data_IF_741195817211
#
_entry.id   IF_741195817211
#
_cell.length_a   1.000
_cell.length_b   1.000
_cell.length_c   1.000
_cell.angle_alpha   90.00
_cell.angle_beta   90.00
_cell.angle_gamma   90.00
#
_symmetry.space_group_name_H-M   'P 1'
#
loop_
_entity.id
_entity.type
_entity.pdbx_description
1 polymer ?
#
# COMPACT_ATOMS: atom_id res chain seq x y z
N UNK A 1 17.32 28.27 17.38
CA UNK A 1 16.42 26.80 16.02
C UNK A 1 15.45 26.83 16.84
N UNK A 2 15.36 26.03 17.78
CA UNK A 2 14.63 25.48 18.84
C UNK A 2 13.33 25.72 18.66
N UNK A 3 13.10 27.31 19.14
CA UNK A 3 12.27 28.63 19.23
C UNK A 3 11.38 27.99 18.25
N UNK A 4 11.82 28.49 16.48
CA UNK A 4 11.44 28.31 15.46
C UNK A 4 10.52 26.85 15.29
N UNK A 5 11.92 26.28 15.45
CA UNK A 5 10.91 25.27 14.89
C UNK A 5 9.40 25.18 15.99
N UNK A 6 9.69 25.29 17.20
CA UNK A 6 8.83 25.16 18.15
C UNK A 6 7.14 25.67 17.59
N UNK A 7 7.55 27.28 17.01
CA UNK A 7 6.66 27.89 16.69
C UNK A 7 6.15 27.70 15.47
N UNK A 8 7.31 27.24 14.43
CA UNK A 8 6.53 26.59 12.93
C UNK A 8 5.73 25.54 13.24
N UNK A 9 6.01 24.43 14.16
CA UNK A 9 5.30 23.39 14.35
C UNK A 9 3.11 23.81 14.73
N UNK A 10 3.19 24.69 15.28
CA UNK A 10 1.87 25.74 15.60
C UNK A 10 1.26 26.08 14.33
N UNK A 11 2.00 26.32 13.26
CA UNK A 11 1.26 26.67 12.13
C UNK A 11 1.07 25.46 11.10
N UNK A 12 1.60 24.05 11.71
CA UNK A 12 1.86 22.86 10.60
C UNK A 12 1.05 22.62 11.03
N UNK A 13 0.03 21.54 9.49
CA UNK A 13 -1.42 20.63 9.45
C UNK A 13 -1.19 19.76 10.74
N UNK A 14 -2.83 19.62 11.54
CA UNK A 14 -2.57 18.44 12.48
C UNK A 14 -2.35 16.95 12.47
N UNK A 15 -2.22 16.91 11.80
CA UNK A 15 -2.44 15.42 10.90
C UNK A 15 -0.48 15.17 10.80
N UNK A 16 0.31 16.03 10.80
CA UNK A 16 1.63 16.21 10.42
C UNK A 16 2.84 16.26 12.01
N UNK A 17 2.24 16.87 13.36
CA UNK A 17 2.52 16.86 14.41
C UNK A 17 1.78 16.56 15.45
N UNK A 18 2.23 15.61 16.77
CA UNK A 18 1.39 15.15 17.52
C UNK A 18 1.51 16.19 18.47
N UNK A 19 0.14 16.99 19.15
CA UNK A 19 -0.29 18.00 20.08
C UNK A 19 1.21 17.79 21.09
N UNK A 20 1.36 16.60 22.14
CA UNK A 20 2.00 16.38 22.71
C UNK A 20 3.72 17.02 22.64
N UNK A 21 4.08 16.27 21.13
CA UNK A 21 5.84 17.12 20.92
C UNK A 21 5.85 18.33 20.83
N UNK A 22 4.90 19.00 20.72
CA UNK A 22 4.57 20.68 20.64
C UNK A 22 4.89 20.70 21.90
N UNK A 23 4.34 20.60 23.24
CA UNK A 23 4.11 20.78 24.60
C UNK A 23 5.83 20.75 24.90
N UNK A 24 5.88 19.50 24.73
CA UNK A 24 7.53 19.02 24.77
C UNK A 24 8.59 20.30 24.22
N UNK A 25 8.81 20.30 22.98
CA UNK A 25 9.50 21.09 22.49
C UNK A 25 9.41 22.78 23.56
N UNK A 26 8.11 23.10 23.46
CA UNK A 26 7.85 24.52 24.15
C UNK A 26 8.80 24.56 25.67
N UNK A 27 8.43 23.26 26.25
CA UNK A 27 9.06 23.36 27.52
C UNK A 27 10.20 23.11 27.88
N UNK A 28 11.17 22.53 26.85
CA UNK A 28 12.62 22.35 26.31
C UNK A 28 12.90 24.36 26.03
N UNK A 29 12.50 24.42 25.55
CA UNK A 29 12.53 26.27 24.92
C UNK A 29 13.14 26.93 26.66
N UNK A 30 11.29 26.76 27.48
CA UNK A 30 11.84 27.67 28.40
C UNK A 30 13.01 27.39 29.47
N UNK A 31 13.32 25.99 29.32
CA UNK A 31 13.89 25.71 30.26
C UNK A 31 15.52 26.21 29.94
N UNK A 32 15.74 26.34 28.14
CA UNK A 32 17.08 26.94 27.89
C UNK A 32 16.94 28.44 28.13
N UNK A 33 15.53 29.38 28.33
CA UNK A 33 15.34 30.33 28.22
C UNK A 33 16.00 30.72 29.44
N UNK A 34 15.00 30.17 30.50
CA UNK A 34 15.73 30.20 31.95
C UNK A 34 17.00 30.29 32.64
N UNK A 35 18.36 28.88 31.63
CA UNK A 35 19.12 28.87 32.17
C UNK A 35 19.98 29.51 31.26
N UNK A 36 19.84 30.51 30.43
CA UNK A 36 20.00 31.47 29.62
C UNK A 36 20.53 32.82 30.35
N UNK A 37 19.70 33.30 30.87
CA UNK A 37 19.26 34.37 31.78
C UNK A 37 19.74 34.05 33.02
N UNK A 38 19.91 32.62 34.17
CA UNK A 38 20.76 32.33 35.56
C UNK A 38 22.46 32.57 35.02
N UNK A 39 22.83 31.79 33.90
CA UNK A 39 24.33 32.32 33.29
C UNK A 39 24.69 33.13 33.34
N UNK A 40 23.80 34.09 32.56
CA UNK A 40 24.00 35.59 32.39
C UNK A 40 24.44 36.56 34.04
N UNK A 41 23.44 36.07 34.88
CA UNK A 41 23.30 36.02 36.10
C UNK A 41 24.41 36.20 37.09
N UNK A 42 24.35 34.59 36.94
CA UNK A 42 25.79 34.23 37.44
C UNK A 42 27.04 34.75 37.97
N UNK A 43 27.94 34.57 39.05
CA UNK A 43 28.82 34.83 39.31
C UNK A 43 29.56 33.42 39.02
N UNK A 44 30.64 33.95 38.75
CA UNK A 44 32.23 33.13 38.33
C UNK A 44 32.09 31.69 38.63
N UNK A 45 31.85 31.38 39.89
CA UNK A 45 32.08 30.48 40.50
C UNK A 45 30.85 29.84 40.27
N UNK A 46 29.63 30.01 39.84
CA UNK A 46 28.59 29.61 39.71
C UNK A 46 28.19 29.38 38.55
N UNK A 47 28.74 29.77 37.36
CA UNK A 47 28.74 29.35 36.31
C UNK A 47 29.05 27.85 35.49
N UNK A 48 29.90 27.40 35.79
CA UNK A 48 30.41 25.63 35.58
C UNK A 48 29.44 24.47 36.24
N UNK A 49 28.83 25.20 37.76
CA UNK A 49 27.71 24.11 37.72
C UNK A 49 26.16 24.73 36.72
N UNK A 50 25.74 25.73 36.27
CA UNK A 50 25.06 26.11 35.78
C UNK A 50 25.57 25.23 34.20
N UNK A 51 26.20 25.21 33.55
CA UNK A 51 26.45 24.89 32.57
C UNK A 51 26.77 23.18 32.18
N UNK A 52 26.97 22.60 33.40
CA UNK A 52 27.14 21.02 33.96
C UNK A 52 24.88 20.81 34.17
N UNK A 53 24.15 21.56 34.47
CA UNK A 53 23.08 21.65 34.47
C UNK A 53 22.63 21.60 33.31
N UNK A 54 22.70 22.82 32.44
CA UNK A 54 22.20 22.75 31.45
C UNK A 54 22.74 21.90 29.88
N UNK A 55 24.01 21.13 29.75
CA UNK A 55 24.35 20.05 29.64
C UNK A 55 23.68 18.54 29.98
N UNK A 56 22.92 18.53 31.22
CA UNK A 56 22.34 17.41 31.81
C UNK A 56 20.59 17.95 31.07
N UNK A 57 19.83 19.11 30.72
CA UNK A 57 19.02 19.11 30.53
C UNK A 57 19.08 18.59 29.25
N UNK A 58 19.95 19.33 28.45
CA UNK A 58 20.16 18.92 26.84
C UNK A 58 20.09 16.92 26.54
N UNK A 59 20.84 16.61 27.57
CA UNK A 59 20.74 14.97 27.47
C UNK A 59 19.38 14.43 28.21
N UNK A 60 18.71 15.10 28.90
CA UNK A 60 17.40 14.72 29.02
C UNK A 60 16.13 14.73 27.66
N UNK A 61 16.58 15.94 27.24
CA UNK A 61 15.92 16.71 26.04
C UNK A 61 16.25 15.61 24.59
N UNK A 62 17.37 15.32 24.26
CA UNK A 62 17.63 14.11 23.56
C UNK A 62 16.73 12.94 23.84
N UNK A 63 16.89 12.26 25.13
CA UNK A 63 16.32 11.20 25.28
C UNK A 63 14.81 10.72 25.24
N UNK A 64 14.45 12.52 25.81
CA UNK A 64 12.85 12.20 25.26
C UNK A 64 12.58 12.01 23.86
N UNK A 65 13.28 13.14 23.16
CA UNK A 65 13.13 13.41 21.91
C UNK A 65 12.94 11.82 21.31
N UNK A 66 14.31 10.69 21.37
CA UNK A 66 13.85 9.79 20.93
C UNK A 66 13.01 8.58 21.35
N UNK A 67 12.57 9.17 22.52
CA UNK A 67 11.45 8.35 23.00
C UNK A 67 9.94 8.99 22.29
N UNK A 68 9.89 9.93 21.95
CA UNK A 68 8.53 10.36 21.16
C UNK A 68 8.60 10.26 19.81
N UNK A 69 9.80 10.17 19.39
CA UNK A 69 10.21 10.06 17.91
C UNK A 69 9.72 8.16 17.84
N UNK A 70 9.90 7.89 18.90
CA UNK A 70 9.70 6.09 19.04
C UNK A 70 8.63 5.40 19.06
N UNK A 71 7.80 6.20 20.08
CA UNK A 71 6.14 5.63 19.99
C UNK A 71 5.72 5.72 18.24
N UNK A 72 5.93 6.80 17.92
CA UNK A 72 5.34 6.23 16.64
C UNK A 72 5.40 5.52 15.63
N UNK A 73 6.40 4.73 16.27
CA UNK A 73 7.34 3.85 15.36
C UNK A 73 6.84 2.21 15.73
N UNK A 74 5.91 1.06 14.18
CA UNK A 74 5.55 0.52 14.13
C UNK A 74 6.16 -0.60 15.38
N UNK A 75 5.69 -1.48 16.53
CA UNK A 75 6.03 -2.13 17.66
C UNK A 75 6.31 -3.24 16.75
N UNK A 76 8.07 -3.76 17.24
CA UNK A 76 8.60 -5.21 17.11
C UNK A 76 7.00 -6.26 16.96
N UNK A 77 6.20 -6.36 17.74
CA UNK A 77 5.54 -7.40 17.91
C UNK A 77 4.56 -7.28 16.40
N UNK A 78 4.06 -6.20 16.89
CA UNK A 78 3.31 -6.05 15.42
C UNK A 78 3.96 -6.25 13.68
N UNK A 79 4.96 -5.86 14.34
CA UNK A 79 6.19 -5.80 12.64
C UNK A 79 6.49 -7.39 12.65
N UNK A 80 6.44 -8.22 13.42
CA UNK A 80 6.65 -9.57 13.34
C UNK A 80 5.67 -10.34 12.83
N UNK A 81 4.63 -9.98 13.36
CA UNK A 81 3.00 -10.79 13.77
C UNK A 81 2.97 -11.83 12.78
N UNK A 82 3.06 -11.42 11.64
CA UNK A 82 3.12 -12.04 9.72
C UNK A 82 3.79 -12.91 9.58
N UNK A 83 4.83 -12.86 10.62
CA UNK A 83 6.10 -13.54 9.76
C UNK A 83 6.24 -15.45 9.08
N UNK A 84 6.02 -15.71 10.37
CA UNK A 84 5.66 -17.21 9.74
C UNK A 84 4.57 -17.60 9.00
N UNK A 85 3.65 -17.01 9.19
CA UNK A 85 2.53 -17.30 7.98
C UNK A 85 2.84 -17.13 6.82
N UNK A 86 3.26 -16.13 6.63
CA UNK A 86 4.12 -15.59 5.24
C UNK A 86 4.73 -16.58 4.92
N UNK A 87 5.92 -16.65 5.75
CA UNK A 87 7.17 -17.90 5.55
C UNK A 87 6.55 -19.17 5.02
N UNK A 88 5.49 -20.05 5.74
CA UNK A 88 4.51 -20.49 5.03
C UNK A 88 3.93 -21.06 3.57
N UNK A 89 3.42 -19.10 3.60
CA UNK A 89 2.50 -19.35 2.53
C UNK A 89 3.81 -19.50 1.15
N UNK A 90 4.82 -19.01 1.25
CA UNK A 90 6.15 -19.00 0.12
C UNK A 90 5.95 -20.31 0.23
N UNK A 91 6.62 -20.80 1.37
CA UNK A 91 7.78 -22.48 1.08
C UNK A 91 6.05 -22.99 0.09
N UNK A 92 4.75 -23.10 0.70
CA UNK A 92 3.70 -23.68 -0.36
C UNK A 92 3.91 -23.11 -2.06
N UNK A 93 4.05 -21.54 -2.02
CA UNK A 93 4.11 -21.07 -3.23
C UNK A 93 5.32 -21.83 -3.74
N UNK A 94 6.28 -22.19 -3.37
CA UNK A 94 7.62 -22.46 -4.07
C UNK A 94 7.23 -24.03 -4.63
N UNK A 95 6.54 -24.58 -3.47
CA UNK A 95 6.58 -26.28 -3.40
C UNK A 95 5.63 -26.51 -4.87
N UNK A 96 4.19 -25.50 -4.99
CA UNK A 96 3.09 -25.42 -6.16
C UNK A 96 3.90 -25.13 -7.69
N UNK A 97 4.71 -23.81 -7.46
CA UNK A 97 5.73 -23.53 -8.54
C UNK A 97 6.55 -24.66 -9.14
N UNK A 98 6.70 -25.30 -8.34
CA UNK A 98 8.18 -26.78 -8.78
C UNK A 98 7.18 -27.39 -9.16
N UNK A 99 6.28 -28.11 -9.05
CA UNK A 99 4.92 -29.38 -9.26
C UNK A 99 4.57 -28.81 -10.68
N UNK A 100 4.06 -27.44 -10.86
CA UNK A 100 3.82 -27.21 -12.47
C UNK A 100 5.02 -26.42 -13.04
N UNK A 101 6.39 -26.97 -13.00
CA UNK A 101 7.43 -26.32 -13.85
C UNK A 101 7.94 -24.84 -13.95
N UNK A 102 7.52 -24.15 -12.61
CA UNK A 102 7.54 -22.42 -12.97
C UNK A 102 9.18 -22.34 -12.57
N UNK A 103 9.68 -21.88 -13.66
CA UNK A 103 10.83 -21.26 -12.89
C UNK A 103 10.68 -20.14 -12.57
N UNK A 104 10.47 -19.30 -12.56
CA UNK A 104 9.85 -17.81 -12.31
C UNK A 104 8.56 -17.51 -11.30
N UNK A 105 8.29 -16.85 -10.62
CA UNK A 105 6.70 -15.70 -10.54
C UNK A 105 7.28 -14.69 -9.46
N UNK A 106 5.99 -14.15 -9.33
CA UNK A 106 6.34 -12.96 -8.32
C UNK A 106 5.22 -13.30 -7.71
N UNK A 107 4.85 -12.94 -5.83
CA UNK A 107 4.20 -13.27 -4.94
C UNK A 107 4.06 -11.61 -4.61
N UNK A 108 2.39 -11.41 -4.38
CA UNK A 108 2.00 -10.25 -3.80
C UNK A 108 0.97 -10.47 -2.48
N UNK A 109 1.50 -9.54 -1.70
CA UNK A 109 0.47 -9.64 -0.12
C UNK A 109 -0.30 -8.33 -0.43
N UNK A 110 -1.71 -8.68 -0.22
CA UNK A 110 -2.78 -7.51 -0.37
C UNK A 110 -2.81 -7.29 1.01
N UNK A 111 -2.38 -7.68 2.10
CA UNK A 111 -2.39 -7.27 3.38
C UNK A 111 -0.72 -6.74 4.35
N UNK A 112 -0.16 -6.83 3.37
CA UNK A 112 0.99 -5.80 3.47
C UNK A 112 1.24 -5.04 4.04
N UNK A 113 2.47 -4.77 5.19
CA UNK A 113 3.05 -3.72 6.33
C UNK A 113 3.10 -2.84 5.42
N UNK A 114 4.00 -2.54 4.52
CA UNK A 114 5.23 -1.79 4.20
C UNK A 114 4.83 -2.21 2.29
N UNK A 115 5.08 -1.26 1.73
CA UNK A 115 5.51 -1.36 -0.34
C UNK A 115 6.71 -2.50 -0.19
N UNK A 116 7.80 -3.02 0.92
CA UNK A 116 8.86 -3.30 0.27
C UNK A 116 9.08 -4.99 1.18
N UNK A 117 7.50 -5.46 2.05
CA UNK A 117 7.71 -6.31 2.24
C UNK A 117 8.31 -7.80 1.31
N UNK A 118 7.93 -7.84 -0.22
CA UNK A 118 8.74 -8.64 -0.81
C UNK A 118 10.47 -8.57 -0.72
N UNK A 119 11.54 -7.62 0.27
CA UNK A 119 12.91 -7.51 0.44
C UNK A 119 12.60 -7.84 1.94
N UNK A 120 11.53 -7.55 2.68
CA UNK A 120 11.82 -8.50 4.05
C UNK A 120 11.27 -9.73 4.16
N UNK A 121 10.40 -10.16 3.56
CA UNK A 121 10.11 -11.93 3.53
C UNK A 121 10.52 -12.44 2.80
N UNK A 122 11.52 -11.87 1.63
CA UNK A 122 12.31 -12.69 0.65
C UNK A 122 11.53 -12.91 -0.68
N UNK A 123 10.89 -12.52 -1.34
CA UNK A 123 9.97 -12.94 -2.35
C UNK A 123 10.15 -11.50 -3.60
N UNK A 124 10.01 -12.24 -5.08
CA UNK A 124 10.14 -11.41 -6.10
C UNK A 124 8.34 -10.67 -5.64
N UNK A 125 8.32 -9.25 -5.77
CA UNK A 125 7.16 -8.41 -5.49
C UNK A 125 7.27 -7.47 -7.04
N UNK A 126 5.85 -7.78 -7.41
CA UNK A 126 5.72 -5.96 -8.11
C UNK A 126 4.99 -4.56 -7.58
N UNK A 127 5.51 -5.22 -6.07
CA UNK A 127 5.27 -3.84 -5.39
C UNK A 127 6.49 -3.41 -4.93
N UNK A 128 6.84 -1.94 -4.59
CA UNK A 128 8.14 -1.11 -4.22
C UNK A 128 7.85 0.31 -4.20
N UNK A 129 8.89 0.51 -2.76
CA UNK A 129 9.03 1.37 -2.49
C UNK A 129 10.94 1.77 -2.69
N UNK A 130 10.81 2.98 -3.43
CA UNK A 130 12.61 3.33 -3.12
C UNK A 130 12.60 4.70 -3.88
N UNK A 131 13.41 5.60 -3.16
CA UNK A 131 13.86 7.10 -3.29
C UNK A 131 14.60 7.02 -4.84
N UNK A 132 15.08 6.29 -5.05
CA UNK A 132 15.81 6.34 -6.33
C UNK A 132 15.06 5.28 -7.68
N UNK A 133 13.84 4.96 -7.27
CA UNK A 133 13.32 4.20 -8.20
C UNK A 133 13.15 5.31 -9.84
N UNK A 134 12.92 4.73 -10.74
CA UNK A 134 12.53 5.21 -11.90
C UNK A 134 11.12 5.49 -12.23
N UNK A 135 10.57 7.00 -12.19
CA UNK A 135 9.82 7.20 -12.04
C UNK A 135 8.75 6.60 -13.38
N UNK A 136 9.65 6.40 -14.60
CA UNK A 136 8.01 5.66 -15.75
C UNK A 136 7.93 4.37 -15.53
N UNK A 137 8.08 3.80 -14.09
CA UNK A 137 7.83 2.65 -13.77
C UNK A 137 6.36 2.59 -12.91
N UNK A 138 6.14 3.90 -12.25
CA UNK A 138 5.57 4.51 -11.73
C UNK A 138 4.25 4.95 -12.25
N UNK A 139 4.67 5.83 -13.74
CA UNK A 139 3.60 6.11 -14.88
C UNK A 139 3.09 5.04 -15.08
N UNK A 140 3.93 4.09 -15.67
CA UNK A 140 3.26 3.03 -16.24
C UNK A 140 2.21 2.34 -15.44
N UNK A 141 2.53 2.14 -14.48
CA UNK A 141 1.59 1.73 -13.22
C UNK A 141 0.25 2.43 -13.10
N UNK A 142 0.08 3.92 -12.89
CA UNK A 142 -0.84 4.67 -13.04
C UNK A 142 -1.45 4.62 -14.31
N UNK A 143 -0.69 4.34 -15.63
CA UNK A 143 -1.88 4.19 -16.92
C UNK A 143 -2.13 3.09 -16.82
N UNK A 144 -1.95 2.06 -16.02
CA UNK A 144 -3.22 0.92 -16.03
C UNK A 144 -3.94 0.98 -14.94
N UNK A 145 -4.36 2.51 -14.19
CA UNK A 145 -4.97 1.87 -12.97
C UNK A 145 -4.66 1.18 -11.66
N UNK A 146 -2.86 1.05 -11.76
CA UNK A 146 -2.69 0.38 -10.97
C UNK A 146 -2.05 1.84 -9.39
N UNK A 147 -1.78 1.66 -8.57
CA UNK A 147 -1.70 2.53 -7.25
C UNK A 147 0.27 3.18 -7.93
N UNK A 148 0.26 3.70 -7.80
CA UNK A 148 1.74 4.90 -8.19
C UNK A 148 1.98 5.97 -7.70
N UNK A 149 3.16 6.43 -7.14
CA UNK A 149 3.55 8.22 -6.73
C UNK A 149 5.26 7.90 -6.98
N UNK A 150 5.72 9.34 -6.63
CA UNK A 150 6.70 9.58 -6.87
C UNK A 150 7.88 8.97 -6.23
N UNK A 151 7.59 7.76 -5.49
CA UNK A 151 8.99 6.67 -4.64
C UNK A 151 8.45 6.05 -5.06
N UNK A 152 7.42 5.10 -5.26
CA UNK A 152 6.38 3.91 -4.81
C UNK A 152 5.74 3.06 -6.27
N UNK A 153 5.48 2.00 -6.57
CA UNK A 153 4.67 1.84 -7.28
C UNK A 153 3.87 0.48 -6.49
N UNK A 154 2.53 0.10 -6.57
CA UNK A 154 2.14 -0.75 -5.86
C UNK A 154 1.13 -1.46 -6.41
N UNK A 155 0.99 -2.99 -6.31
CA UNK A 155 0.38 -4.05 -7.16
C UNK A 155 -1.52 -3.59 -6.96
N UNK A 156 -1.69 -2.98 -5.79
CA UNK A 156 -2.98 -2.14 -5.98
C UNK A 156 -3.56 -1.87 -7.15
N UNK A 157 -4.88 -2.34 -7.48
CA UNK A 157 -5.20 -1.75 -8.55
C UNK A 157 -5.61 -2.76 -10.27
N UNK A 158 -4.30 -4.05 -9.25
CA UNK A 158 -3.83 -5.05 -10.87
C UNK A 158 -4.97 -5.52 -11.21
N UNK A 159 -5.79 -5.93 -12.15
CA UNK A 159 -6.19 -6.68 -13.13
C UNK A 159 -5.71 -7.92 -13.71
N UNK A 160 -6.41 -8.72 -14.29
CA UNK A 160 -5.73 -9.97 -14.62
C UNK A 160 -5.02 -9.87 -16.04
N UNK A 161 -4.80 -8.85 -17.03
CA UNK A 161 -4.09 -8.44 -17.95
C UNK A 161 -2.51 -7.86 -17.42
N UNK A 162 -2.62 -6.84 -16.00
CA UNK A 162 -1.59 -6.87 -15.42
C UNK A 162 -0.81 -8.14 -14.25
N UNK A 163 -1.51 -8.51 -13.95
CA UNK A 163 -1.05 -9.80 -13.33
C UNK A 163 -0.36 -10.71 -13.99
N UNK A 164 -1.18 -10.87 -15.17
CA UNK A 164 -0.45 -12.29 -16.10
C UNK A 164 0.76 -11.17 -16.92
N UNK A 165 1.31 -10.08 -17.48
CA UNK A 165 2.12 -9.43 -17.35
C UNK A 165 3.18 -9.46 -16.77
N UNK A 166 2.68 -9.07 -15.50
CA UNK A 166 4.09 -8.96 -14.48
C UNK A 166 4.51 -10.13 -13.73
N UNK A 167 4.18 -10.95 -14.13
CA UNK A 167 4.55 -12.63 -13.99
C UNK A 167 3.75 -12.92 -12.39
N UNK A 168 2.94 -12.24 -11.96
CA UNK A 168 2.18 -12.45 -10.43
C UNK A 168 1.57 -13.91 -10.61
N UNK A 169 2.05 -14.35 -10.26
CA UNK A 169 1.32 -16.04 -9.99
C UNK A 169 0.73 -16.14 -8.25
N UNK A 170 1.25 -15.80 -7.99
CA UNK A 170 0.69 -15.92 -6.28
C UNK A 170 0.00 -14.75 -5.61
N UNK A 171 -0.69 -14.79 -5.04
CA UNK A 171 -1.52 -13.50 -4.04
C UNK A 171 -1.71 -14.40 -2.57
N UNK A 172 -1.33 -13.31 -1.95
CA UNK A 172 -1.36 -13.89 -0.44
C UNK A 172 -2.28 -12.65 0.45
N UNK A 173 -3.42 -13.28 1.07
CA UNK A 173 -4.38 -12.57 1.22
C UNK A 173 -4.93 -12.78 3.01
N UNK A 174 -5.44 -12.33 3.38
CA UNK A 174 -6.03 -12.51 4.81
C UNK A 174 -7.79 -12.84 4.56
N UNK A 175 -8.77 -12.38 3.57
CA UNK A 175 -9.79 -12.73 3.08
C UNK A 175 -10.03 -13.84 2.39
N UNK A 176 -11.07 -14.52 2.41
CA UNK A 176 -11.41 -15.51 1.62
C UNK A 176 -11.66 -14.95 0.09
N UNK A 177 -10.98 -15.48 -0.98
CA UNK A 177 -11.51 -14.96 -2.21
C UNK A 177 -12.69 -16.20 -2.81
N UNK A 178 -13.29 -15.21 -3.12
CA UNK A 178 -14.72 -16.56 -4.05
C UNK A 178 -14.41 -17.36 -5.08
N UNK A 179 -14.43 -18.64 -5.09
CA UNK A 179 -13.95 -19.03 -6.29
C UNK A 179 -14.35 -18.89 -7.48
N UNK A 180 -13.49 -19.24 -8.30
CA UNK A 180 -13.57 -18.40 -10.01
C UNK A 180 -12.44 -19.26 -10.94
N UNK A 181 -12.68 -18.75 -12.25
CA UNK A 181 -11.90 -19.52 -12.79
C UNK A 181 -10.71 -18.67 -13.00
N UNK A 182 -10.22 -17.46 -12.45
CA UNK A 182 -8.98 -16.94 -12.81
C UNK A 182 -8.10 -17.40 -11.69
N UNK A 183 -8.90 -18.06 -10.67
CA UNK A 183 -7.94 -18.09 -9.19
C UNK A 183 -7.96 -19.33 -8.57
N UNK A 184 -7.02 -20.09 -8.09
CA UNK A 184 -7.52 -21.48 -7.02
C UNK A 184 -6.33 -21.27 -6.44
N UNK A 185 -6.94 -21.72 -5.03
CA UNK A 185 -6.89 -21.58 -3.75
C UNK A 185 -5.87 -22.92 -3.45
N UNK A 186 -4.41 -22.45 -3.45
CA UNK A 186 -3.59 -23.19 -2.98
C UNK A 186 -3.40 -24.07 -1.57
N UNK A 187 -3.67 -22.93 -0.50
CA UNK A 187 -3.45 -23.54 1.14
C UNK A 187 -3.71 -22.27 1.90
N UNK A 188 -3.76 -22.86 2.88
CA UNK A 188 -3.99 -21.91 4.23
C UNK A 188 -2.56 -22.30 5.06
N UNK A 189 -2.52 -21.12 5.27
CA UNK A 189 -1.19 -20.23 5.87
C UNK A 189 -1.52 -19.23 7.26
N UNK A 190 -1.99 -20.21 8.38
CA UNK A 190 -2.38 -19.53 9.82
C UNK A 190 -3.95 -18.40 9.76
N UNK A 191 -3.27 -17.30 9.32
CA UNK A 191 -4.75 -16.37 9.20
C UNK A 191 -4.56 -15.60 7.62
N UNK A 192 -3.60 -16.87 7.14
CA UNK A 192 -3.59 -16.36 5.68
C UNK A 192 -3.90 -17.11 4.00
N UNK A 193 -3.97 -17.04 3.10
CA UNK A 193 -4.70 -17.74 2.18
C UNK A 193 -3.47 -17.17 1.05
N UNK A 194 -3.42 -18.68 0.49
CA UNK A 194 -2.39 -18.45 -0.76
C UNK A 194 -3.79 -18.78 -2.05
N UNK A 195 -3.58 -18.07 -2.84
CA UNK A 195 -4.07 -18.16 -4.16
C UNK A 195 -3.29 -18.24 -5.40
N UNK A 196 -3.40 -18.91 -6.43
CA UNK A 196 -2.75 -19.16 -7.84
C UNK A 196 -3.50 -17.91 -8.81
N UNK A 197 -2.72 -17.39 -9.46
CA UNK A 197 -3.12 -16.81 -10.62
C UNK A 197 -2.79 -17.78 -11.70
N UNK A 198 -4.39 -18.30 -12.51
CA UNK A 198 -4.28 -19.29 -13.33
C UNK A 198 -3.45 -18.76 -15.01
N UNK A 199 -3.56 -17.42 -15.08
CA UNK A 199 -3.56 -16.77 -16.16
C UNK A 199 -1.86 -16.31 -16.44
N UNK A 200 -1.19 -16.51 -15.74
CA UNK A 200 -0.41 -15.67 -15.69
C UNK A 200 0.90 -16.30 -16.83
N UNK A 201 1.68 -14.68 -17.25
CA UNK A 201 2.54 -14.91 -18.19
C UNK A 201 4.10 -15.54 -17.68
N UNK A 202 4.72 -16.21 -17.96
CA UNK A 202 6.31 -16.49 -17.82
C UNK A 202 7.22 -14.96 -17.58
N UNK A 203 8.11 -15.17 -17.03
CA UNK A 203 8.75 -13.64 -17.05
C UNK A 203 9.46 -13.31 -18.08
N UNK A 204 9.28 -13.76 -19.21
CA UNK A 204 10.15 -13.52 -20.71
C UNK A 204 8.83 -14.37 -21.46
N UNK A 205 8.43 -13.76 -22.37
CA UNK A 205 7.10 -13.99 -23.38
C UNK A 205 7.52 -13.51 -24.71
N UNK A 206 7.15 -14.31 -25.93
CA UNK A 206 7.17 -13.82 -27.32
C UNK A 206 5.81 -13.15 -27.52
N UNK A 207 6.41 -11.78 -28.38
CA UNK A 207 5.26 -11.18 -28.75
C UNK A 207 5.37 -10.48 -29.99
N UNK A 208 4.27 -10.03 -30.89
CA UNK A 208 4.48 -9.22 -31.85
C UNK A 208 5.94 -8.16 -31.87
N UNK A 209 6.98 -8.15 -33.12
CA UNK A 209 8.02 -7.00 -33.21
C UNK A 209 7.05 -5.37 -32.90
N UNK A 210 5.96 -5.27 -33.42
CA UNK A 210 5.27 -3.76 -33.33
C UNK A 210 4.60 -3.59 -32.15
N UNK A 211 4.42 -4.35 -30.51
CA UNK A 211 3.74 -4.01 -30.07
C UNK A 211 4.56 -2.99 -29.47
N UNK A 212 5.77 -3.02 -28.97
CA UNK A 212 6.40 -1.71 -27.91
C UNK A 212 6.07 0.12 -28.61
N UNK A 213 5.59 -0.01 -29.99
CA UNK A 213 5.58 0.93 -30.58
C UNK A 213 3.87 1.30 -30.56
N UNK A 214 3.11 0.29 -30.56
CA UNK A 214 1.55 -0.13 -31.32
C UNK A 214 1.00 0.60 -29.70
N UNK A 215 1.59 0.21 -28.44
CA UNK A 215 0.66 0.12 -27.36
C UNK A 215 0.88 1.73 -26.96
N UNK A 216 -0.29 2.49 -26.83
CA UNK A 216 -0.20 4.06 -26.66
C UNK A 216 -1.45 4.22 -25.40
N UNK A 217 -0.69 4.44 -23.77
CA UNK A 217 -1.69 4.60 -23.12
C UNK A 217 -2.59 5.90 -23.06
N UNK A 218 -3.80 5.68 -23.06
CA UNK A 218 -4.58 6.90 -23.50
C UNK A 218 -4.81 7.67 -22.09
N UNK A 219 -4.82 8.65 -22.33
CA UNK A 219 -4.75 9.65 -21.06
C UNK A 219 -6.18 10.15 -20.41
N UNK A 220 -7.45 9.55 -21.45
CA UNK A 220 -8.99 9.65 -21.32
C UNK A 220 -9.56 8.56 -20.54
N UNK A 221 -8.85 7.02 -20.64
CA UNK A 221 -9.63 6.13 -20.76
C UNK A 221 -8.91 4.86 -20.50
N UNK A 222 -8.63 4.30 -19.26
CA UNK A 222 -7.51 3.53 -18.58
C UNK A 222 -7.57 2.11 -19.03
N UNK A 223 -9.11 1.84 -18.80
CA UNK A 223 -9.55 0.82 -19.42
C UNK A 223 -9.55 0.10 -20.62
N UNK A 224 -9.19 1.23 -21.93
CA UNK A 224 -9.23 1.40 -22.94
C UNK A 224 -7.65 1.02 -22.97
N UNK A 225 -6.86 1.65 -22.05
CA UNK A 225 -5.04 1.05 -22.11
C UNK A 225 -5.02 0.02 -22.01
N UNK A 226 -6.00 -0.57 -20.22
CA UNK A 226 -5.49 -2.09 -20.49
C UNK A 226 -6.01 -2.78 -21.29
N UNK A 227 -7.22 -2.26 -21.65
CA UNK A 227 -7.72 -3.64 -22.86
C UNK A 227 -6.79 -3.58 -23.93
N UNK A 228 -6.26 -2.45 -25.04
CA UNK A 228 -5.61 -2.34 -25.71
C UNK A 228 -4.38 -2.88 -25.53
N UNK A 229 -3.80 -2.95 -24.16
CA UNK A 229 -2.42 -3.86 -23.71
C UNK A 229 -2.75 -5.47 -23.54
N UNK A 230 -3.96 -5.72 -23.43
CA UNK A 230 -4.83 -7.33 -23.29
C UNK A 230 -4.91 -7.73 -24.74
N UNK A 231 -5.40 -7.39 -25.36
CA UNK A 231 -5.40 -7.59 -27.34
C UNK A 231 -3.93 -7.78 -27.73
N UNK A 232 -2.91 -6.73 -27.21
CA UNK A 232 -1.84 -7.04 -27.62
C UNK A 232 -0.94 -8.32 -26.98
N UNK A 233 -1.33 -8.74 -25.63
CA UNK A 233 -0.75 -9.84 -24.94
C UNK A 233 -1.19 -11.04 -25.36
N UNK A 234 -2.27 -11.10 -26.63
CA UNK A 234 -2.77 -12.15 -27.03
C UNK A 234 -4.13 -12.12 -26.99
N UNK A 235 -5.07 -11.42 -25.72
CA UNK A 235 -6.42 -11.75 -25.72
C UNK A 235 -7.31 -11.62 -26.68
N UNK A 236 -8.13 -12.14 -27.07
CA UNK A 236 -9.22 -12.48 -28.13
C UNK A 236 -10.13 -11.41 -28.13
N UNK A 237 -10.32 -10.51 -26.40
CA UNK A 237 -11.68 -9.90 -26.79
C UNK A 237 -10.96 -8.92 -25.66
N UNK A 238 -12.02 -7.80 -25.27
CA UNK A 238 -11.38 -6.88 -24.43
C UNK A 238 -11.79 -7.91 -22.92
N UNK A 239 -10.71 -7.38 -21.88
CA UNK A 239 -10.47 -7.98 -20.78
C UNK A 239 -11.21 -7.44 -19.89
N UNK A 240 -11.83 -6.42 -20.22
CA UNK A 240 -12.50 -5.33 -18.83
C UNK A 240 -13.63 -4.32 -20.02
N UNK A 241 -15.09 -4.78 -19.70
CA UNK A 241 -16.04 -3.83 -19.75
C UNK A 241 -16.81 -3.20 -19.06
N UNK A 242 -17.39 -2.37 -19.52
CA UNK A 242 -17.96 -1.11 -18.63
C UNK A 242 -19.21 -2.06 -18.55
N UNK A 243 -19.78 -2.00 -16.91
CA UNK A 243 -21.48 -2.72 -16.62
C UNK A 243 -21.92 -1.77 -15.52
N UNK A 244 -23.35 -1.58 -15.92
CA UNK A 244 -24.45 -0.95 -14.97
C UNK A 244 -24.42 -1.67 -13.91
N UNK A 245 -24.89 -1.04 -13.04
CA UNK A 245 -25.36 -1.67 -11.40
C UNK A 245 -26.24 -1.26 -10.79
N UNK A 246 -27.30 -1.50 -10.46
CA UNK A 246 -28.01 -1.08 -8.88
C UNK A 246 -27.95 -0.16 -8.29
N UNK A 247 -27.89 0.88 -7.72
CA UNK A 247 -27.13 1.77 -7.07
C UNK A 247 -28.31 2.06 -6.03
N UNK A 248 -27.98 1.53 -4.42
CA UNK A 248 -29.39 2.15 -3.40
C UNK A 248 -27.87 2.89 -2.55
N UNK A 249 -27.69 4.30 -2.20
CA UNK A 249 -27.48 5.13 -1.00
C UNK A 249 -28.17 5.39 0.13
N UNK A 250 -27.76 4.74 1.34
CA UNK A 250 -28.46 4.99 2.33
C UNK A 250 -27.26 5.32 3.34
N UNK A 251 -27.40 6.21 4.36
CA UNK A 251 -26.40 7.03 5.44
C UNK A 251 -25.55 6.17 6.00
N UNK A 252 -24.00 6.19 5.11
CA UNK A 252 -22.68 5.97 5.33
C UNK A 252 -22.70 4.77 4.94
N UNK A 253 -23.39 4.00 3.78
CA UNK A 253 -23.65 2.81 3.03
C UNK A 253 -23.72 2.70 1.75
N UNK A 254 -22.93 2.74 0.64
CA UNK A 254 -23.84 2.21 -0.60
C UNK A 254 -23.47 0.94 -0.61
N UNK A 255 -24.87 0.44 -1.35
CA UNK A 255 -25.05 -0.99 -2.09
C UNK A 255 -24.96 -0.93 -3.82
N UNK A 256 -24.02 -1.76 -4.05
CA UNK A 256 -24.27 -1.98 -5.71
C UNK A 256 -24.71 -3.95 -5.96
N UNK A 257 -25.31 -3.82 -6.77
CA UNK A 257 -26.30 -5.23 -7.29
C UNK A 257 -25.87 -5.31 -8.49
N UNK A 258 -25.23 -6.38 -9.17
CA UNK A 258 -25.29 -6.97 -10.48
C UNK A 258 -26.04 -7.88 -11.08
N UNK A 259 -26.24 -7.51 -12.34
CA UNK A 259 -26.97 -8.51 -13.33
C UNK A 259 -26.91 -10.12 -13.51
N UNK A 260 -25.32 -10.06 -13.50
CA UNK A 260 -24.81 -11.48 -14.34
C UNK A 260 -23.41 -11.57 -12.94
N UNK A 261 -23.46 -13.16 -13.19
CA UNK A 261 -21.90 -13.63 -12.47
C UNK A 261 -20.52 -12.76 -13.13
N UNK A 262 -19.62 -12.46 -12.20
CA UNK A 262 -18.47 -11.73 -13.19
C UNK A 262 -17.67 -11.46 -11.87
N UNK A 263 -16.10 -11.26 -12.36
CA UNK A 263 -15.16 -10.22 -11.50
C UNK A 263 -15.32 -8.27 -11.69
N UNK A 264 -15.50 -7.97 -10.75
CA UNK A 264 -15.87 -6.95 -10.88
C UNK A 264 -14.72 -5.87 -10.00
N UNK A 265 -14.96 -4.74 -10.88
CA UNK A 265 -13.67 -3.12 -10.61
C UNK A 265 -14.53 -2.32 -10.50
N UNK A 266 -13.95 -1.11 -9.11
CA UNK A 266 -14.94 0.13 -9.05
C UNK A 266 -13.89 1.32 -9.48
N UNK A 267 -13.82 1.82 -10.20
CA UNK A 267 -13.06 3.03 -10.32
C UNK A 267 -13.54 4.43 -10.26
N UNK A 268 -12.93 5.37 -9.45
CA UNK A 268 -13.49 6.56 -8.71
C UNK A 268 -12.49 7.61 -9.57
N UNK A 269 -13.74 8.52 -9.60
CA UNK A 269 -12.51 10.18 -10.42
C UNK A 269 -12.25 10.91 -9.37
N UNK A 270 -13.22 10.54 -8.39
CA UNK A 270 -12.49 11.75 -6.74
C UNK A 270 -13.09 11.03 -5.80
N UNK A 271 -12.29 10.65 -4.90
CA UNK A 271 -12.82 10.18 -3.41
C UNK A 271 -12.52 11.13 -1.85
N UNK A 272 -13.18 11.67 -1.49
CA UNK A 272 -12.91 12.64 -0.44
C UNK A 272 -12.73 11.10 0.77
N UNK A 273 -12.95 9.95 0.85
CA UNK A 273 -12.79 9.46 1.90
C UNK A 273 -11.21 8.30 2.14
N UNK A 274 -11.02 8.53 3.42
CA UNK A 274 -9.07 7.84 3.20
C UNK A 274 -9.42 6.23 2.90
N UNK A 275 -10.01 5.84 3.39
CA UNK A 275 -10.25 4.20 2.78
C UNK A 275 -11.66 4.21 2.89
N UNK A 276 -11.85 2.86 1.68
CA UNK A 276 -13.64 2.45 1.53
C UNK A 276 -13.23 0.82 1.48
N UNK A 277 -14.57 0.07 2.26
CA UNK A 277 -14.66 -0.81 2.56
C UNK A 277 -15.33 -1.57 1.44
N UNK A 278 -15.16 -2.94 0.90
CA UNK A 278 -16.05 -3.29 0.49
C UNK A 278 -16.57 -4.64 0.97
N UNK A 279 -17.75 -5.38 0.71
CA UNK A 279 -18.11 -6.68 1.24
C UNK A 279 -18.96 -7.48 0.85
N UNK A 280 -19.16 -8.80 0.64
CA UNK A 280 -19.96 -9.48 -0.29
C UNK A 280 -20.01 -10.89 0.48
N UNK A 281 -20.97 -11.41 0.90
CA UNK A 281 -20.41 -12.88 1.76
C UNK A 281 -19.70 -12.87 2.58
N UNK A 282 -18.51 -13.62 2.29
CA UNK A 282 -16.93 -13.95 3.35
C UNK A 282 -16.42 -13.26 3.15
N UNK A 283 -15.99 -12.34 1.57
CA UNK A 283 -15.23 -11.67 1.05
C UNK A 283 -15.53 -9.91 1.28
N UNK A 284 -14.70 -9.37 2.39
CA UNK A 284 -14.15 -8.32 2.71
C UNK A 284 -12.90 -7.88 2.35
N UNK A 285 -12.77 -6.84 1.79
CA UNK A 285 -11.58 -5.94 1.03
C UNK A 285 -11.62 -4.42 2.08
N UNK A 286 -10.66 -3.67 2.42
CA UNK A 286 -10.09 -2.20 2.53
C UNK A 286 -8.89 -1.77 1.76
N UNK A 287 -9.40 -0.93 1.30
CA UNK A 287 -8.46 -0.29 0.42
C UNK A 287 -8.42 1.35 1.12
N UNK A 288 -6.78 1.79 1.37
CA UNK A 288 -6.56 3.13 2.51
C UNK A 288 -6.03 3.99 0.92
N UNK A 289 -6.05 5.30 1.20
CA UNK A 289 -5.48 6.46 0.32
C UNK A 289 -5.89 6.30 -0.87
N UNK A 290 -7.52 6.08 -0.54
CA UNK A 290 -7.74 5.95 -2.14
C UNK A 290 -8.14 7.29 -3.23
N UNK A 291 -7.70 8.22 -2.72
CA UNK A 291 -6.98 9.94 -3.21
C UNK A 291 -5.91 8.94 -4.28
N UNK A 292 -5.48 8.05 -4.57
CA UNK A 292 -4.20 7.65 -5.34
C UNK A 292 -4.73 7.31 -6.88
N UNK A 293 -5.93 7.18 -6.88
CA UNK A 293 -6.73 6.89 -8.03
C UNK A 293 -6.34 5.64 -8.78
N UNK A 294 -6.60 4.18 -8.11
CA UNK A 294 -6.41 3.04 -8.64
C UNK A 294 -7.71 2.50 -9.00
N UNK A 295 -7.87 1.31 -9.45
CA UNK A 295 -8.99 0.40 -9.63
C UNK A 295 -9.29 -0.10 -8.34
N UNK A 296 -10.72 -0.53 -7.66
CA UNK A 296 -10.68 -1.38 -6.39
C UNK A 296 -11.70 -2.89 -7.05
N UNK A 297 -10.60 -3.72 -6.26
CA UNK A 297 -10.79 -5.21 -6.76
C UNK A 297 -12.05 -5.27 -5.85
N UNK A 298 -13.15 -5.95 -6.52
CA UNK A 298 -14.71 -6.00 -5.63
C UNK A 298 -15.28 -8.07 -5.42
N UNK A 299 -13.48 -8.63 -5.91
CA UNK A 299 -14.03 -9.66 -6.10
C UNK A 299 -14.47 -10.41 -7.45
N UNK A 300 -15.17 -11.57 -7.09
CA UNK A 300 -15.95 -12.50 -8.27
C UNK A 300 -17.88 -12.07 -7.20
N UNK A 301 -18.83 -11.70 -7.57
CA UNK A 301 -19.64 -11.61 -7.41
C UNK A 301 -20.73 -12.11 -8.07
N UNK A 302 -21.48 -13.02 -7.80
CA UNK A 302 -22.86 -13.54 -8.24
C UNK A 302 -24.11 -12.80 -8.72
N UNK A 303 -24.84 -13.20 -9.71
CA UNK A 303 -25.83 -12.04 -9.91
C UNK A 303 -27.13 -12.09 -9.10
N UNK A 304 -27.36 -10.79 -8.60
CA UNK A 304 -28.54 -10.37 -7.80
C UNK A 304 -27.32 -10.53 -6.51
N UNK A 305 -26.41 -10.91 -6.36
CA UNK A 305 -25.30 -10.35 -4.89
C UNK A 305 -25.61 -9.23 -4.78
N UNK A 306 -25.28 -8.61 -3.67
CA UNK A 306 -25.04 -7.22 -3.32
C UNK A 306 -23.81 -7.41 -2.54
N UNK A 307 -23.52 -6.15 -2.91
CA UNK A 307 -21.94 -5.48 -2.47
C UNK A 307 -22.11 -4.31 -1.97
N UNK A 308 -21.90 -4.58 -0.61
CA UNK A 308 -21.30 -2.94 0.69
C UNK A 308 -20.47 -1.96 0.56
N UNK A 309 -20.77 -1.33 0.46
CA UNK A 309 -19.37 -0.09 -0.07
C UNK A 309 -19.28 0.75 1.33
#
# INVERSE_FOLDING_TARGET
ASALMAVSTMFADENVTEYYAVIISILFVALYGIMTVLLKLAARKNRELLMVITCGIAIVELAVNMAVTGLGCTGRSSYNANVDDMQKALELAKEDAADNDVPFYRVEDTGRLTKNDGTRYGYASGTQFSSLMNINVSHFYQALYMEGGKNFYCYNGATPVTSAMLSVRYMVTKSIQPQNELITLVGKCGNHYLYRNNYTLPLGFMMDEGVIDEWKPSSSSKIYSINSLGRLLGAADDTLTLTECIQDENPGTTTLTFDHNGHYYAAYDSCSTDSLTFSHGEYETTYSKTTHRYLFDLGYVKAGETVSV
#
